data_IF_700645382299
#
_entry.id   IF_700645382299
#
_cell.length_a   1.000
_cell.length_b   1.000
_cell.length_c   1.000
_cell.angle_alpha   90.00
_cell.angle_beta   90.00
_cell.angle_gamma   90.00
#
_symmetry.space_group_name_H-M   'P 1'
#
loop_
_entity.id
_entity.type
_entity.pdbx_description
1 polymer ?
#
# COMPACT_ATOMS: atom_id res chain seq x y z
N UNK A 1 10.13 1.01 -14.56
CA UNK A 1 8.70 0.65 -14.36
C UNK A 1 8.65 0.38 -12.70
N UNK A 2 8.37 1.67 -11.71
CA UNK A 2 8.02 1.25 -10.09
C UNK A 2 6.81 1.35 -9.71
N UNK A 3 5.86 -0.21 -9.59
CA UNK A 3 4.48 0.21 -8.61
C UNK A 3 4.85 0.52 -7.71
N UNK A 4 4.01 1.13 -6.85
CA UNK A 4 3.96 1.19 -5.48
C UNK A 4 2.70 0.63 -4.81
N UNK A 5 3.42 -0.05 -3.83
CA UNK A 5 1.85 -0.94 -2.96
C UNK A 5 2.21 0.02 -1.58
N UNK A 6 1.07 0.86 -1.25
CA UNK A 6 1.35 1.43 0.03
C UNK A 6 -0.29 1.48 1.21
N UNK A 7 0.17 1.08 2.28
CA UNK A 7 -1.14 0.70 3.49
C UNK A 7 -1.71 2.36 3.52
N UNK A 8 -2.85 2.45 3.63
CA UNK A 8 -3.89 3.82 3.94
C UNK A 8 -4.50 3.58 4.69
N UNK A 9 -5.02 3.13 5.58
CA UNK A 9 -5.70 2.95 7.07
C UNK A 9 -6.51 3.99 7.55
N UNK A 10 -7.15 3.66 8.57
CA UNK A 10 -7.72 5.32 9.45
C UNK A 10 -6.48 6.15 10.20
N UNK A 11 -5.73 5.71 10.02
CA UNK A 11 -4.53 7.20 10.81
C UNK A 11 -4.28 8.44 9.70
N UNK A 12 -5.06 9.41 9.58
CA UNK A 12 -5.03 9.83 9.62
C UNK A 12 -4.16 11.61 9.52
N UNK A 13 -3.30 10.66 10.45
CA UNK A 13 -1.61 11.57 11.10
C UNK A 13 -0.91 10.77 10.27
N UNK A 14 -0.87 10.07 9.33
CA UNK A 14 -0.10 8.91 7.94
C UNK A 14 -0.20 9.22 6.79
N UNK A 15 -1.89 10.43 6.78
CA UNK A 15 -2.28 10.52 4.83
C UNK A 15 -1.09 11.66 4.53
N UNK A 16 -1.09 12.77 5.09
CA UNK A 16 -0.08 13.36 4.67
C UNK A 16 1.45 12.99 4.30
N UNK A 17 1.71 11.73 5.01
CA UNK A 17 3.02 11.45 4.46
C UNK A 17 2.90 10.29 3.19
N UNK A 18 2.23 9.35 3.21
CA UNK A 18 1.66 8.29 2.02
C UNK A 18 1.15 9.24 0.58
N UNK A 19 0.17 10.49 0.62
CA UNK A 19 -0.24 11.68 -0.06
C UNK A 19 1.06 12.12 -1.12
N UNK A 20 2.07 12.65 0.21
CA UNK A 20 3.48 13.23 -0.09
C UNK A 20 4.32 12.07 -1.16
N UNK A 21 4.07 11.03 -0.61
CA UNK A 21 5.74 9.89 -1.04
C UNK A 21 4.91 9.75 -2.23
N UNK A 22 3.50 9.74 -2.64
CA UNK A 22 2.40 9.22 -4.12
C UNK A 22 2.88 10.18 -4.97
N UNK A 23 2.97 11.75 -4.20
CA UNK A 23 2.71 13.07 -4.88
C UNK A 23 4.48 13.51 -6.15
N UNK A 24 5.18 13.39 -4.87
CA UNK A 24 6.70 13.29 -4.76
C UNK A 24 7.38 11.87 -5.81
N UNK A 25 6.59 10.98 -5.43
CA UNK A 25 7.17 10.05 -6.65
C UNK A 25 7.10 9.90 -8.06
N UNK A 26 7.94 9.12 -8.72
CA UNK A 26 7.55 8.43 -10.10
C UNK A 26 7.45 7.23 -10.21
N UNK A 27 6.01 7.00 -9.96
CA UNK A 27 5.44 5.47 -10.02
C UNK A 27 4.81 5.31 -11.18
N UNK A 28 4.70 4.07 -11.46
CA UNK A 28 3.51 3.79 -12.87
C UNK A 28 2.49 3.71 -12.49
N UNK A 29 2.56 2.54 -11.28
CA UNK A 29 1.09 2.19 -10.77
C UNK A 29 1.28 2.44 -9.32
N UNK A 30 -0.05 2.84 -8.80
CA UNK A 30 -0.30 3.25 -7.11
C UNK A 30 -1.22 2.37 -6.68
N UNK A 31 -1.07 1.28 -5.80
CA UNK A 31 -1.81 0.39 -5.17
C UNK A 31 -2.06 0.97 -3.82
N UNK A 32 -3.41 1.21 -3.26
CA UNK A 32 -3.67 1.74 -2.05
C UNK A 32 -4.36 0.51 -1.01
N UNK A 33 -3.61 0.37 -0.60
CA UNK A 33 -4.33 -1.07 0.57
C UNK A 33 -4.94 -0.50 1.65
N UNK A 34 -6.73 -0.30 2.13
CA UNK A 34 -7.40 0.36 2.67
C UNK A 34 -8.70 -0.13 3.01
N UNK A 35 -9.17 0.54 3.73
CA UNK A 35 -10.68 -0.13 4.07
C UNK A 35 -11.18 1.25 3.36
N UNK A 36 -12.68 0.39 4.14
CA UNK A 36 -14.43 1.79 3.53
C UNK A 36 -13.83 2.66 3.80
N UNK A 37 -13.32 3.40 5.10
CA UNK A 37 -13.30 4.28 5.76
C UNK A 37 -12.31 5.25 4.89
N UNK A 38 -11.09 4.61 4.76
CA UNK A 38 -10.11 5.19 3.79
C UNK A 38 -10.66 5.51 2.06
N UNK A 39 -11.54 4.41 1.73
CA UNK A 39 -12.18 4.84 0.33
C UNK A 39 -13.16 5.95 0.77
N UNK A 40 -14.16 6.74 1.88
CA UNK A 40 -15.06 7.41 1.69
C UNK A 40 -14.02 8.85 1.78
N UNK A 41 -12.80 8.73 2.54
CA UNK A 41 -12.64 10.08 3.50
C UNK A 41 -10.74 10.20 2.81
N UNK A 42 -10.44 9.41 1.97
CA UNK A 42 -8.96 9.62 1.09
C UNK A 42 -9.52 10.70 -0.12
N UNK A 43 -9.09 11.62 -0.33
CA UNK A 43 -8.82 12.59 -1.75
C UNK A 43 -7.88 13.07 -1.98
N UNK A 44 -6.99 11.53 -2.47
CA UNK A 44 -5.85 12.04 -3.47
C UNK A 44 -5.50 12.43 -4.46
N UNK A 45 -4.50 12.75 -5.10
CA UNK A 45 -4.70 13.73 -6.37
C UNK A 45 -3.96 12.81 -7.67
N UNK A 46 -3.72 11.71 -7.35
CA UNK A 46 -3.08 10.85 -8.18
C UNK A 46 -3.91 9.46 -8.35
N UNK A 47 -4.10 9.17 -9.63
CA UNK A 47 -5.28 7.69 -10.04
C UNK A 47 -4.61 6.96 -9.24
N UNK A 48 -4.82 6.51 -7.95
CA UNK A 48 -3.97 5.62 -6.86
C UNK A 48 -5.78 4.35 -6.98
N UNK A 49 -5.12 3.03 -7.31
CA UNK A 49 -5.70 2.11 -7.46
C UNK A 49 -6.48 1.22 -5.92
N UNK A 50 -7.30 2.02 -5.64
CA UNK A 50 -7.88 1.69 -3.75
C UNK A 50 -8.16 -0.17 -3.70
N UNK A 51 -7.41 -0.54 -3.22
CA UNK A 51 -7.48 -1.79 -3.07
C UNK A 51 -8.34 -1.83 -1.07
N UNK A 52 -9.70 -2.08 -1.35
CA UNK A 52 -10.79 -1.93 -0.60
C UNK A 52 -10.71 -3.26 -0.07
N UNK A 53 -10.44 -3.28 1.63
CA UNK A 53 -10.07 -4.83 2.26
C UNK A 53 -10.81 -4.60 4.05
N UNK A 54 -11.30 -5.51 4.10
CA UNK A 54 -12.10 -6.05 5.45
C UNK A 54 -10.86 -6.18 6.42
N UNK A 55 -10.33 -4.87 7.15
CA UNK A 55 -9.10 -5.22 8.10
C UNK A 55 -9.68 -5.77 9.42
N UNK A 56 -10.79 -6.16 9.69
CA UNK A 56 -11.55 -6.74 10.78
C UNK A 56 -11.61 -8.66 10.27
N UNK A 57 -11.77 -8.53 9.01
CA UNK A 57 -11.55 -9.98 8.84
C UNK A 57 -10.28 -10.97 9.32
N UNK A 58 -10.59 -12.42 9.70
CA UNK A 58 -9.81 -13.23 10.02
C UNK A 58 -8.53 -12.94 9.11
N UNK A 59 -7.26 -13.62 9.82
CA UNK A 59 -6.05 -12.86 8.84
C UNK A 59 -5.78 -13.64 7.79
N UNK A 60 -6.00 -14.87 7.15
CA UNK A 60 -6.46 -15.99 5.89
C UNK A 60 -7.29 -15.31 5.21
N UNK A 61 -8.58 -14.76 5.28
CA UNK A 61 -9.28 -13.68 4.55
C UNK A 61 -8.79 -12.54 4.34
N UNK A 62 -8.32 -11.58 5.14
CA UNK A 62 -7.39 -10.55 5.21
C UNK A 62 -6.46 -10.83 3.89
N UNK A 63 -5.16 -11.84 3.81
CA UNK A 63 -3.98 -11.96 3.00
C UNK A 63 -5.15 -12.57 1.69
N UNK A 64 -6.23 -13.39 1.65
CA UNK A 64 -6.80 -13.45 0.10
C UNK A 64 -7.12 -12.61 -0.48
N UNK A 65 -7.85 -11.57 0.68
CA UNK A 65 -8.46 -10.29 -0.19
C UNK A 65 -7.26 -9.28 -1.06
N UNK A 66 -6.55 -9.41 -0.18
CA UNK A 66 -5.19 -8.73 -0.79
C UNK A 66 -4.53 -9.21 -1.82
N UNK A 67 -4.14 -10.75 -1.66
CA UNK A 67 -4.00 -11.23 -2.95
C UNK A 67 -4.28 -11.27 -4.54
N UNK A 68 -5.72 -11.22 -4.15
CA UNK A 68 -6.99 -11.24 -4.72
C UNK A 68 -6.96 -9.45 -5.83
N UNK A 69 -6.54 -8.37 -5.00
CA UNK A 69 -6.50 -7.43 -4.94
C UNK A 69 -5.00 -7.22 -6.31
N UNK A 70 -4.23 -7.70 -5.51
CA UNK A 70 -2.80 -7.16 -6.65
C UNK A 70 -2.16 -8.82 -7.31
N UNK A 71 -2.97 -9.76 -7.91
CA UNK A 71 -2.37 -10.87 -8.34
C UNK A 71 -2.29 -10.41 -9.97
N UNK A 72 -0.99 -10.84 -10.60
CA UNK A 72 -1.01 -10.22 -12.06
C UNK A 72 -1.08 -8.98 -12.14
N UNK A 73 -1.06 -7.95 -11.20
CA UNK A 73 -1.28 -6.26 -11.92
C UNK A 73 0.12 -5.60 -11.40
N UNK A 74 0.79 -6.20 -10.57
CA UNK A 74 2.32 -5.91 -10.31
C UNK A 74 3.67 -6.51 -11.29
N UNK A 75 4.32 -5.25 -11.47
CA UNK A 75 5.51 -5.68 -12.12
C UNK A 75 6.96 -6.16 -11.47
N UNK A 76 7.82 -5.86 -12.10
CA UNK A 76 9.24 -7.07 -11.39
C UNK A 76 10.13 -5.79 -10.28
N UNK A 77 9.87 -4.64 -10.41
CA UNK A 77 10.22 -3.68 -9.02
C UNK A 77 8.95 -2.77 -8.39
N UNK A 78 8.86 -3.65 -7.08
CA UNK A 78 7.74 -2.82 -5.74
C UNK A 78 8.44 -1.96 -4.83
N UNK A 79 8.29 -1.02 -4.92
CA UNK A 79 8.33 -0.01 -3.51
C UNK A 79 7.49 -0.63 -2.83
N UNK A 80 7.09 -0.81 -1.11
CA UNK A 80 6.34 -0.82 0.04
C UNK A 80 6.64 -0.10 0.44
N UNK A 81 5.57 0.88 1.06
CA UNK A 81 5.29 1.29 2.36
C UNK A 81 4.06 0.95 2.89
N UNK A 82 4.57 0.65 4.43
CA UNK A 82 3.93 0.30 5.27
C UNK A 82 3.91 1.15 6.19
N UNK A 83 4.21 2.47 6.33
CA UNK A 83 4.53 3.52 7.51
C UNK A 83 2.70 4.22 7.99
N UNK A 84 1.57 3.88 7.07
CA UNK A 84 -0.15 3.73 8.22
C UNK A 84 -0.31 2.57 7.68
N UNK A 85 -1.08 2.25 8.73
CA UNK A 85 -1.92 0.77 8.84
C UNK A 85 -1.67 0.53 10.10
N UNK A 86 -2.19 -0.69 10.31
CA UNK A 86 -2.02 -1.63 12.16
C UNK A 86 -1.06 -2.99 11.50
N UNK A 87 -0.64 -3.58 12.53
CA UNK A 87 0.47 -4.83 12.39
C UNK A 87 0.01 -5.91 11.83
N UNK A 88 -1.54 -5.84 11.91
CA UNK A 88 -2.50 -6.70 11.16
C UNK A 88 -2.53 -6.51 9.75
N UNK A 89 -2.22 -5.43 9.59
CA UNK A 89 -2.96 -5.23 7.74
C UNK A 89 -1.67 -5.42 7.03
N UNK A 90 -0.48 -4.97 7.86
CA UNK A 90 1.28 -4.59 7.68
C UNK A 90 1.36 -6.56 7.10
N UNK A 91 1.37 -7.26 8.51
CA UNK A 91 1.36 -9.05 8.23
C UNK A 91 0.76 -9.46 6.86
N UNK A 92 -0.81 -9.10 6.39
CA UNK A 92 -2.00 -9.39 5.86
C UNK A 92 -0.65 -9.03 4.37
N UNK A 93 -0.11 -7.57 3.89
CA UNK A 93 -0.32 -7.39 3.19
C UNK A 93 1.44 -8.32 2.57
N UNK A 94 2.53 -8.20 3.22
CA UNK A 94 3.24 -8.68 3.82
C UNK A 94 3.37 -10.10 2.74
N UNK A 95 2.78 -11.35 3.34
CA UNK A 95 2.09 -12.39 3.50
C UNK A 95 1.89 -12.61 2.12
N UNK A 96 1.17 -11.74 1.75
CA UNK A 96 0.45 -11.52 0.74
C UNK A 96 1.43 -11.44 -0.74
N UNK A 97 1.90 -10.32 -0.40
CA UNK A 97 3.53 -10.41 -1.30
C UNK A 97 4.12 -11.42 -1.82
N UNK A 98 4.23 -11.91 -0.64
CA UNK A 98 5.47 -13.22 -0.71
C UNK A 98 4.82 -14.27 -0.90
N UNK A 99 3.78 -14.41 -0.77
CA UNK A 99 2.94 -15.85 -1.62
C UNK A 99 2.55 -15.91 -2.84
N UNK A 100 2.53 -14.15 -3.34
CA UNK A 100 2.80 -14.02 -5.21
C UNK A 100 4.03 -14.04 -5.57
N UNK A 101 5.08 -14.39 -4.33
CA UNK A 101 6.66 -14.06 -4.97
C UNK A 101 7.07 -12.75 -5.61
N UNK A 102 6.45 -11.88 -5.26
CA UNK A 102 7.01 -10.39 -5.42
C UNK A 102 8.27 -9.97 -5.00
N UNK A 103 9.00 -9.28 -5.85
CA UNK A 103 10.20 -8.67 -5.41
C UNK A 103 9.70 -7.51 -4.79
N UNK A 104 9.86 -6.90 -3.08
CA UNK A 104 9.70 -5.30 -3.26
C UNK A 104 11.19 -4.73 -2.23
N UNK A 105 10.88 -3.81 -2.48
CA UNK A 105 11.84 -2.96 -1.74
C UNK A 105 11.07 -1.69 -0.54
N UNK A 106 11.43 -1.79 0.66
CA UNK A 106 10.98 -0.55 1.64
C UNK A 106 11.23 0.24 1.27
N UNK A 107 9.95 1.46 1.22
CA UNK A 107 10.15 2.69 1.18
C UNK A 107 9.80 3.96 2.01
N UNK A 108 10.08 4.88 1.88
CA UNK A 108 9.31 6.11 3.19
C UNK A 108 10.02 7.51 2.70
N UNK A 109 9.35 8.41 2.72
CA UNK A 109 9.06 9.75 2.46
C UNK A 109 10.26 10.35 3.54
N UNK A 110 11.39 10.72 3.44
CA UNK A 110 11.93 11.34 4.53
C UNK A 110 12.11 12.83 4.27
N UNK A 111 13.15 13.49 5.40
CA UNK A 111 13.45 15.33 4.99
C UNK A 111 14.30 15.35 3.88
N UNK A 112 15.05 14.12 3.41
CA UNK A 112 16.09 13.99 2.06
C UNK A 112 14.97 13.35 0.48
N UNK A 113 14.04 13.23 0.80
CA UNK A 113 12.83 12.62 -0.40
C UNK A 113 12.77 11.07 0.10
N UNK A 114 12.46 10.34 -1.21
CA UNK A 114 11.72 9.09 -1.10
C UNK A 114 13.24 8.49 -0.85
N UNK A 115 13.23 7.56 -0.05
CA UNK A 115 14.59 6.73 0.39
C UNK A 115 14.14 5.11 0.14
N UNK A 116 14.79 4.06 -0.08
CA UNK A 116 15.03 2.75 1.02
C UNK A 116 15.33 2.88 1.60
N UNK A 117 14.79 1.71 2.59
CA UNK A 117 14.97 1.89 4.26
C UNK A 117 15.92 0.19 4.48
#
# INVERSE_FOLDING_TARGET
MTDLVAVLSTGKGTWGHVSRLIAEGDWDNIFLITNEFGRENYSGEKDATMCVVNSRAPMDELIAEIKEHLKGKLGDDVALNIISGSGKEHMALLSALISLEVPFRMVALTTEGIKEI
#
